data_IF_388365275197
#
_entry.id   IF_388365275197
#
_cell.length_a   1.000
_cell.length_b   1.000
_cell.length_c   1.000
_cell.angle_alpha   90.00
_cell.angle_beta   90.00
_cell.angle_gamma   90.00
#
_symmetry.space_group_name_H-M   'P 1'
#
loop_
_entity.id
_entity.type
_entity.pdbx_description
1 polymer ?
#
# COMPACT_ATOMS: atom_id res chain seq x y z
N UNK A 1 2.73 -15.79 -16.84
CA UNK A 1 2.13 -15.86 -15.04
C UNK A 1 1.93 -14.04 -14.53
N UNK A 2 0.70 -13.71 -14.53
CA UNK A 2 0.80 -12.43 -13.87
C UNK A 2 0.90 -12.19 -12.82
N UNK A 3 2.17 -11.64 -12.64
CA UNK A 3 2.93 -11.37 -11.00
C UNK A 3 2.14 -10.05 -10.46
N UNK A 4 1.60 -9.54 -10.90
CA UNK A 4 0.56 -7.55 -10.27
C UNK A 4 2.55 -7.61 -10.19
N UNK A 5 1.82 -6.21 -10.14
CA UNK A 5 3.17 -5.07 -9.58
C UNK A 5 3.55 -5.38 -7.80
N UNK A 6 4.92 -4.52 -8.37
CA UNK A 6 5.58 -4.69 -7.21
C UNK A 6 6.67 -6.06 -6.82
N UNK A 7 6.84 -5.64 -5.70
CA UNK A 7 7.71 -6.97 -5.04
C UNK A 7 6.71 -8.62 -4.59
N UNK A 8 6.82 -9.82 -5.45
CA UNK A 8 6.57 -10.69 -5.10
C UNK A 8 6.80 -11.30 -4.06
N UNK A 9 5.69 -11.32 -2.72
CA UNK A 9 6.28 -12.26 -1.69
C UNK A 9 6.28 -13.75 -1.63
N UNK A 10 5.03 -14.43 -2.38
CA UNK A 10 5.00 -15.71 -2.47
C UNK A 10 4.93 -16.46 -3.60
N UNK A 11 5.23 -17.39 -4.02
CA UNK A 11 4.67 -17.89 -5.46
C UNK A 11 3.54 -18.18 -5.29
N UNK A 12 2.76 -18.20 -6.53
CA UNK A 12 1.21 -19.20 -6.88
C UNK A 12 1.19 -20.30 -6.05
N UNK A 13 2.61 -21.53 -6.24
CA UNK A 13 2.67 -22.94 -5.41
C UNK A 13 2.76 -22.47 -4.07
N UNK A 14 2.16 -21.35 -3.38
CA UNK A 14 2.04 -20.81 -1.76
C UNK A 14 4.12 -20.98 -1.23
N UNK A 15 4.74 -21.18 -1.94
CA UNK A 15 6.52 -20.83 -1.79
C UNK A 15 6.82 -19.62 -1.28
N UNK A 16 7.52 -19.12 -0.62
CA UNK A 16 8.14 -18.01 -0.24
C UNK A 16 8.77 -17.41 -1.06
N UNK A 17 9.13 -15.87 -1.29
CA UNK A 17 9.98 -15.79 -2.71
C UNK A 17 11.48 -15.59 -2.16
N UNK A 18 12.20 -15.63 -2.65
CA UNK A 18 13.84 -15.28 -2.34
C UNK A 18 15.18 -14.59 -3.03
N UNK A 19 15.65 -13.91 -2.49
CA UNK A 19 16.25 -12.70 -3.64
C UNK A 19 17.97 -13.98 -4.20
N UNK A 20 18.32 -14.11 -5.40
CA UNK A 20 19.89 -14.54 -5.86
C UNK A 20 19.96 -13.06 -6.65
N UNK A 21 21.54 -13.53 -6.77
CA UNK A 21 22.30 -12.65 -7.54
C UNK A 21 23.05 -13.48 -8.99
N UNK A 22 22.51 -12.58 -10.41
CA UNK A 22 22.62 -13.39 -11.35
C UNK A 22 24.37 -13.49 -11.51
N UNK A 23 24.66 -14.80 -11.24
CA UNK A 23 26.06 -15.24 -11.95
C UNK A 23 26.10 -15.24 -13.57
N UNK A 24 24.91 -14.79 -14.39
CA UNK A 24 25.12 -14.90 -15.91
C UNK A 24 25.85 -13.75 -16.45
N UNK A 25 26.95 -13.96 -17.84
CA UNK A 25 27.38 -13.40 -18.38
C UNK A 25 26.42 -11.89 -18.62
N UNK A 26 25.46 -12.22 -19.24
CA UNK A 26 24.28 -11.51 -19.73
C UNK A 26 23.98 -10.31 -18.87
N UNK A 27 23.34 -10.44 -17.24
CA UNK A 27 23.35 -9.47 -16.18
C UNK A 27 23.73 -10.04 -15.16
N UNK A 28 25.54 -9.65 -15.02
CA UNK A 28 26.17 -10.25 -13.70
C UNK A 28 26.39 -9.29 -12.98
N UNK A 29 25.67 -9.76 -11.70
CA UNK A 29 25.63 -9.45 -10.69
C UNK A 29 24.42 -8.54 -10.10
N UNK A 30 23.54 -8.80 -10.94
CA UNK A 30 21.83 -7.93 -11.07
C UNK A 30 21.76 -8.90 -9.95
N UNK A 31 20.21 -8.41 -9.18
CA UNK A 31 19.53 -9.43 -8.33
C UNK A 31 18.50 -9.48 -8.96
N UNK A 32 17.57 -10.24 -8.48
CA UNK A 32 15.96 -11.12 -8.76
C UNK A 32 15.36 -12.04 -7.93
N UNK A 33 14.45 -11.84 -7.68
CA UNK A 33 13.30 -12.47 -6.97
C UNK A 33 13.00 -13.94 -7.91
N UNK A 34 12.83 -15.39 -6.93
CA UNK A 34 12.36 -16.46 -7.58
C UNK A 34 11.69 -17.03 -6.57
N UNK A 35 10.74 -18.01 -6.96
CA UNK A 35 10.37 -19.45 -5.99
C UNK A 35 11.45 -19.84 -5.04
N UNK A 36 10.99 -20.03 -3.91
CA UNK A 36 12.20 -20.87 -2.96
C UNK A 36 12.44 -21.97 -3.37
N UNK A 37 10.82 -22.81 -3.64
CA UNK A 37 11.10 -23.97 -3.64
C UNK A 37 11.50 -24.81 -5.32
N UNK A 38 10.80 -24.11 -6.26
CA UNK A 38 11.83 -24.55 -7.56
C UNK A 38 11.80 -23.39 -8.67
N UNK A 39 12.55 -23.84 -9.92
CA UNK A 39 12.66 -22.50 -10.66
C UNK A 39 12.12 -23.41 -11.81
N UNK A 40 11.53 -22.58 -12.78
CA UNK A 40 11.22 -23.00 -13.58
C UNK A 40 9.66 -22.22 -14.57
N UNK A 41 9.01 -22.75 -15.77
CA UNK A 41 7.68 -22.00 -15.83
C UNK A 41 6.50 -22.08 -14.71
N UNK A 42 5.65 -21.20 -14.83
CA UNK A 42 4.93 -21.00 -13.62
C UNK A 42 5.28 -20.52 -12.13
N UNK A 43 6.60 -20.34 -12.24
CA UNK A 43 7.36 -20.00 -11.41
C UNK A 43 7.68 -18.33 -10.79
N UNK A 44 7.31 -17.91 -9.87
CA UNK A 44 8.27 -16.71 -10.24
C UNK A 44 9.53 -16.28 -10.45
N UNK A 45 9.63 -15.48 -11.12
CA UNK A 45 11.09 -14.83 -11.80
C UNK A 45 10.61 -13.23 -11.88
N UNK A 46 11.32 -12.78 -10.99
CA UNK A 46 11.17 -10.88 -11.79
C UNK A 46 12.41 -10.32 -11.12
N UNK A 47 12.90 -9.07 -11.93
CA UNK A 47 14.22 -7.96 -11.34
C UNK A 47 13.78 -7.64 -10.78
N UNK A 48 15.16 -7.48 -9.28
CA UNK A 48 14.43 -6.82 -7.86
C UNK A 48 14.67 -5.02 -8.14
N UNK A 49 15.25 -5.03 -9.15
CA UNK A 49 14.93 -3.30 -8.97
C UNK A 49 13.67 -2.94 -10.05
N UNK A 50 13.15 -3.97 -10.48
CA UNK A 50 11.96 -3.51 -11.75
C UNK A 50 10.53 -4.12 -10.53
N UNK A 51 10.96 -5.08 -10.28
CA UNK A 51 10.02 -5.19 -8.66
C UNK A 51 10.33 -3.95 -7.04
N UNK A 52 10.96 -2.96 -6.91
CA UNK A 52 11.12 -2.36 -6.38
C UNK A 52 10.83 -0.78 -6.99
N UNK A 53 10.70 -0.71 -7.96
CA UNK A 53 9.98 0.58 -8.90
C UNK A 53 8.94 0.41 -9.03
N UNK A 54 8.13 -0.68 -9.14
CA UNK A 54 6.88 -0.74 -9.32
C UNK A 54 6.66 -0.45 -7.69
N UNK A 55 6.78 -1.37 -6.83
CA UNK A 55 6.55 -1.14 -5.22
C UNK A 55 6.46 0.66 -4.52
N UNK A 56 7.63 1.18 -5.42
CA UNK A 56 6.86 2.82 -5.19
C UNK A 56 5.84 2.69 -5.80
N UNK A 57 5.79 2.71 -7.00
CA UNK A 57 4.71 3.31 -7.46
C UNK A 57 3.33 3.16 -7.20
N UNK A 58 2.91 1.83 -6.35
CA UNK A 58 2.27 1.15 -5.31
C UNK A 58 2.11 2.00 -4.27
N UNK A 59 3.32 2.66 -3.63
CA UNK A 59 3.42 3.40 -2.31
C UNK A 59 2.98 4.50 -2.46
N UNK A 60 3.27 5.19 -3.66
CA UNK A 60 2.92 6.30 -4.14
C UNK A 60 1.15 6.82 -4.06
N UNK A 61 0.53 5.62 -4.72
CA UNK A 61 -0.78 5.67 -5.65
C UNK A 61 -1.23 5.55 -3.62
N UNK A 62 -0.76 4.96 -3.05
CA UNK A 62 -1.61 4.83 -1.08
C UNK A 62 -1.09 5.63 -0.69
N UNK A 63 -0.22 6.64 -0.60
CA UNK A 63 0.28 7.51 0.10
C UNK A 63 -0.85 8.78 -0.52
N UNK A 64 -1.12 8.91 -1.72
CA UNK A 64 -2.32 9.74 -2.77
C UNK A 64 -3.34 9.43 -1.81
N UNK A 65 -3.69 8.13 -1.67
CA UNK A 65 -5.10 7.93 -1.11
C UNK A 65 -5.02 8.46 0.39
N UNK A 66 -4.10 7.97 0.90
CA UNK A 66 -4.13 8.20 2.47
C UNK A 66 -4.48 9.50 3.09
N UNK A 67 -3.77 10.64 1.96
CA UNK A 67 -3.80 11.94 2.05
C UNK A 67 -4.98 12.43 1.91
N UNK A 68 -5.87 12.17 0.72
CA UNK A 68 -6.84 11.92 0.33
C UNK A 68 -7.96 11.71 1.60
N UNK A 69 -8.29 10.61 2.09
CA UNK A 69 -8.74 10.28 3.13
C UNK A 69 -8.56 10.95 4.47
N UNK A 70 -7.03 11.71 5.02
CA UNK A 70 -6.96 12.37 6.11
C UNK A 70 -7.49 13.60 5.48
N UNK A 71 -7.45 14.11 4.49
CA UNK A 71 -7.97 15.78 4.08
C UNK A 71 -9.60 15.12 4.47
N UNK A 72 -10.88 14.41 3.59
CA UNK A 72 -11.40 13.96 4.28
C UNK A 72 -12.18 14.24 5.73
N UNK A 73 -11.39 13.36 6.85
CA UNK A 73 -11.34 12.77 8.09
C UNK A 73 -11.30 14.41 8.64
N UNK A 74 -10.49 15.36 8.03
CA UNK A 74 -10.57 16.74 8.62
C UNK A 74 -11.53 17.33 8.32
N UNK A 75 -11.95 17.42 7.15
CA UNK A 75 -13.34 17.98 6.99
C UNK A 75 -14.43 17.61 8.05
N UNK A 76 -15.04 16.04 8.09
CA UNK A 76 -15.63 15.60 8.82
C UNK A 76 -15.86 15.91 10.18
N UNK A 77 -14.73 16.22 10.38
CA UNK A 77 -14.30 16.85 12.09
C UNK A 77 -14.73 18.05 12.46
N UNK A 78 -13.99 18.63 11.65
CA UNK A 78 -15.16 20.25 11.47
C UNK A 78 -16.45 20.44 11.53
N UNK A 79 -16.91 19.75 10.63
CA UNK A 79 -17.97 19.67 10.57
C UNK A 79 -19.20 19.19 11.96
N UNK A 80 -18.92 18.09 12.33
CA UNK A 80 -18.84 17.46 13.92
C UNK A 80 -18.94 18.54 14.93
N UNK A 81 -17.77 19.39 14.84
CA UNK A 81 -17.27 20.57 15.84
C UNK A 81 -18.31 21.37 15.74
N UNK A 82 -18.90 21.63 14.35
CA UNK A 82 -19.88 22.80 14.28
C UNK A 82 -21.34 22.40 14.99
N UNK A 83 -21.42 21.00 14.25
CA UNK A 83 -23.24 20.08 15.05
C UNK A 83 -23.01 20.36 16.73
N UNK A 84 -21.46 19.96 17.34
CA UNK A 84 -21.50 20.19 18.54
C UNK A 84 -21.94 21.84 19.26
N UNK A 85 -21.40 22.66 18.43
CA UNK A 85 -21.58 23.71 18.86
C UNK A 85 -22.93 24.21 18.71
N UNK A 86 -23.50 24.39 17.70
CA UNK A 86 -25.48 24.34 17.63
C UNK A 86 -26.01 23.58 18.68
N UNK A 87 -25.59 21.94 18.78
CA UNK A 87 -26.22 21.55 20.23
C UNK A 87 -26.08 22.25 21.33
N UNK A 88 -25.06 22.51 21.73
CA UNK A 88 -24.80 23.53 23.07
C UNK A 88 -25.25 24.51 22.98
N UNK A 89 -25.65 25.33 22.17
CA UNK A 89 -26.82 26.12 21.92
C UNK A 89 -27.67 26.17 22.17
N UNK A 90 -28.46 25.23 21.72
CA UNK A 90 -30.00 24.66 22.09
C UNK A 90 -30.28 24.43 23.50
N UNK A 91 -28.80 23.70 24.20
CA UNK A 91 -28.92 23.39 25.41
C UNK A 91 -28.99 24.19 26.44
N UNK A 92 -28.44 25.03 25.99
CA UNK A 92 -27.92 26.79 27.00
C UNK A 92 -29.94 27.16 26.76
N UNK A 93 -30.13 27.80 25.31
CA UNK A 93 -31.48 28.29 25.55
C UNK A 93 -32.86 27.90 25.97
N UNK A 94 -32.78 26.00 26.27
CA UNK A 94 -33.59 25.57 26.79
C UNK A 94 -33.47 25.43 28.41
N UNK A 95 -32.30 25.62 29.04
CA UNK A 95 -31.75 25.71 30.45
C UNK A 95 -32.31 27.02 30.60
N UNK A 96 -32.28 28.15 29.92
CA UNK A 96 -32.36 29.12 30.38
C UNK A 96 -34.29 29.63 30.28
N UNK A 97 -34.93 29.08 29.90
CA UNK A 97 -36.30 28.76 30.17
C UNK A 97 -37.21 27.91 30.97
N UNK A 98 -36.39 27.32 31.88
CA UNK A 98 -36.66 26.26 32.94
C UNK A 98 -36.34 27.61 33.77
#
# INVERSE_FOLDING_TARGET
MDLGPGIPRNCQCGALTIVLTSGTSRNPGRKFYRCGAISGPNHVFKWLDEAHIEEFDVLASKQTMIINDLAQIKKDIVELKNDLGEIIQVIEQIRSKL
#
